data_IF_477897611158
#
_entry.id   IF_477897611158
#
_cell.length_a   1.000
_cell.length_b   1.000
_cell.length_c   1.000
_cell.angle_alpha   90.00
_cell.angle_beta   90.00
_cell.angle_gamma   90.00
#
_symmetry.space_group_name_H-M   'P 1'
#
loop_
_entity.id
_entity.type
_entity.pdbx_description
1 polymer ?
#
# COMPACT_ATOMS: atom_id res chain seq x y z
N UNK A 1 -10.03 14.75 -3.00
CA UNK A 1 -10.68 13.68 -2.35
C UNK A 1 -10.27 12.39 -1.67
N UNK A 2 -10.06 12.53 -0.11
CA UNK A 2 -9.23 11.08 -0.39
C UNK A 2 -10.47 9.76 -0.15
N UNK A 3 -9.04 8.71 -0.31
CA UNK A 3 -9.96 7.58 -1.01
C UNK A 3 -9.05 6.50 -0.09
N UNK A 4 -10.43 5.69 0.45
CA UNK A 4 -9.38 3.94 1.19
C UNK A 4 -9.53 3.42 0.54
N UNK A 5 -8.14 2.23 0.00
CA UNK A 5 -7.72 1.81 -0.52
C UNK A 5 -7.77 0.20 0.32
N UNK A 6 -7.96 -0.83 -0.76
CA UNK A 6 -7.90 -2.37 -0.04
C UNK A 6 -7.11 -2.95 -0.96
N UNK A 7 -5.79 -3.47 -0.57
CA UNK A 7 -5.29 -4.49 -1.91
C UNK A 7 -5.38 -5.71 -0.95
N UNK A 8 -5.15 -6.88 -1.63
CA UNK A 8 -5.07 -8.38 -1.05
C UNK A 8 -3.90 -9.06 -2.43
N UNK A 9 -3.14 -9.57 -1.25
CA UNK A 9 -1.79 -10.19 -1.61
C UNK A 9 -1.71 -11.53 -1.55
N UNK A 10 -1.96 -12.29 -2.13
CA UNK A 10 -2.11 -13.83 -2.02
C UNK A 10 -0.88 -13.96 -2.22
N UNK A 11 -0.38 -15.14 -1.52
CA UNK A 11 0.94 -15.79 -0.94
C UNK A 11 2.40 -14.88 -0.92
N UNK A 12 1.77 -14.01 -0.35
CA UNK A 12 2.92 -12.55 0.36
C UNK A 12 3.14 -13.05 1.52
N UNK A 13 4.55 -13.03 1.51
CA UNK A 13 4.98 -13.58 3.14
C UNK A 13 5.13 -12.12 4.04
N UNK A 14 5.41 -11.66 5.12
CA UNK A 14 5.68 -10.90 6.28
C UNK A 14 7.11 -10.37 6.17
N UNK A 15 8.03 -10.91 5.50
CA UNK A 15 9.28 -11.25 5.18
C UNK A 15 9.53 -10.22 3.67
N UNK A 16 8.56 -10.77 2.58
CA UNK A 16 8.97 -9.91 1.54
C UNK A 16 8.31 -8.66 1.87
N UNK A 17 7.16 -8.75 2.44
CA UNK A 17 7.07 -7.36 2.91
C UNK A 17 7.75 -6.29 3.49
N UNK A 18 8.38 -6.74 4.34
CA UNK A 18 9.71 -5.78 4.89
C UNK A 18 10.86 -5.76 4.10
N UNK A 19 10.99 -6.34 3.52
CA UNK A 19 12.12 -6.27 2.27
C UNK A 19 11.76 -4.95 1.30
N UNK A 20 10.25 -5.30 0.87
CA UNK A 20 10.10 -3.97 -0.05
C UNK A 20 9.67 -2.54 0.60
N UNK A 21 9.34 -2.59 1.56
CA UNK A 21 8.89 -1.45 2.65
C UNK A 21 10.19 -1.17 3.41
N UNK A 22 11.27 -1.76 3.37
CA UNK A 22 12.90 -1.37 3.77
C UNK A 22 13.24 -0.70 2.65
N UNK A 23 13.01 -1.19 1.00
CA UNK A 23 13.72 -0.75 -0.23
C UNK A 23 13.13 0.94 0.25
N UNK A 24 11.50 0.92 -0.07
CA UNK A 24 10.94 2.28 -0.51
C UNK A 24 11.31 2.73 0.68
N UNK A 25 11.43 2.66 1.78
CA UNK A 25 12.19 3.54 3.09
C UNK A 25 13.49 4.42 2.33
N UNK A 26 14.31 3.34 1.95
CA UNK A 26 15.41 3.89 0.99
C UNK A 26 15.61 4.74 0.18
N UNK A 27 14.85 5.14 -0.45
CA UNK A 27 14.75 5.86 -1.74
C UNK A 27 14.39 7.44 -1.16
N UNK A 28 14.86 8.34 -2.04
CA UNK A 28 15.16 9.78 -1.39
C UNK A 28 14.03 10.26 -2.04
N UNK A 29 13.33 11.08 -0.63
CA UNK A 29 11.90 11.97 -0.76
C UNK A 29 10.66 11.34 0.39
N UNK A 30 9.83 11.69 0.06
CA UNK A 30 8.85 10.92 0.39
C UNK A 30 7.84 10.30 -0.48
N UNK A 31 8.42 8.51 0.10
CA UNK A 31 8.04 7.24 -1.06
C UNK A 31 6.28 7.50 -0.83
N UNK A 32 5.89 7.94 0.19
CA UNK A 32 4.53 8.01 0.97
C UNK A 32 3.76 8.76 1.04
N UNK A 33 4.56 9.82 -0.03
CA UNK A 33 3.75 11.57 -0.19
C UNK A 33 2.34 11.50 -0.33
N UNK A 34 1.13 12.18 0.67
CA UNK A 34 -0.58 12.35 0.31
C UNK A 34 -0.88 10.59 1.09
N UNK A 35 0.03 9.80 1.55
CA UNK A 35 -0.46 8.69 2.66
C UNK A 35 -1.08 9.11 3.79
N UNK A 36 -1.88 8.73 4.68
CA UNK A 36 -2.40 9.44 5.77
C UNK A 36 -2.63 8.44 6.60
N UNK A 37 -2.90 7.05 6.14
CA UNK A 37 -2.51 5.66 7.17
C UNK A 37 -2.31 4.61 6.36
N UNK A 38 -1.52 3.71 6.64
CA UNK A 38 -1.25 2.23 6.11
C UNK A 38 -0.65 1.76 7.35
N UNK A 39 -1.88 0.33 6.73
CA UNK A 39 -2.02 -1.14 8.10
C UNK A 39 -1.69 -2.49 6.99
N UNK A 40 -1.10 -2.81 7.38
CA UNK A 40 -0.65 -4.34 6.92
C UNK A 40 -1.13 -4.99 7.91
N UNK A 41 -1.74 -6.42 7.43
CA UNK A 41 -2.47 -7.89 7.92
C UNK A 41 -1.83 -8.40 7.07
N UNK A 42 -1.29 -9.56 8.13
CA UNK A 42 -1.07 -10.69 7.49
C UNK A 42 -2.63 -11.59 7.89
N UNK A 43 -2.85 -12.81 7.17
CA UNK A 43 -3.39 -13.83 6.88
C UNK A 43 -3.03 -15.30 6.39
N UNK A 44 -4.11 -15.94 6.81
CA UNK A 44 -3.59 -17.53 6.33
C UNK A 44 -3.17 -17.59 5.09
N UNK A 45 -3.90 -16.43 4.26
CA UNK A 45 -3.61 -16.54 2.56
C UNK A 45 -2.40 -15.87 1.56
N UNK A 46 -1.91 -15.04 2.85
CA UNK A 46 -1.15 -14.03 2.57
C UNK A 46 -1.26 -12.48 3.42
N UNK A 47 -0.70 -11.40 2.54
CA UNK A 47 -1.09 -9.94 3.13
C UNK A 47 -2.80 -8.99 3.02
N UNK A 48 -3.28 -8.82 3.51
CA UNK A 48 -4.37 -7.37 3.09
C UNK A 48 -3.07 -6.09 3.39
N UNK A 49 -3.33 -4.81 2.48
CA UNK A 49 -3.39 -3.77 2.46
C UNK A 49 -4.07 -2.58 2.80
N UNK A 50 -4.26 -1.82 3.76
CA UNK A 50 -5.13 -1.17 3.87
C UNK A 50 -4.46 0.47 3.86
N UNK A 51 -4.91 1.55 2.54
CA UNK A 51 -4.57 2.53 2.90
C UNK A 51 -5.25 3.90 3.00
N UNK A 52 -4.95 5.06 4.00
CA UNK A 52 -5.95 5.63 3.41
C UNK A 52 -5.14 7.14 2.87
N UNK A 53 -5.61 7.13 1.48
CA UNK A 53 -4.90 8.39 0.50
C UNK A 53 -5.78 9.83 1.16
N UNK A 54 -4.68 11.01 0.74
CA UNK A 54 -5.64 12.76 0.40
C UNK A 54 -6.49 12.10 -0.85
N UNK A 55 -5.89 11.74 -1.84
CA UNK A 55 -6.58 11.34 -3.44
C UNK A 55 -6.57 10.16 -4.35
N UNK A 56 -6.63 10.04 -4.75
CA UNK A 56 -6.27 9.34 -6.01
C UNK A 56 -5.24 9.36 -7.02
N UNK A 57 -4.86 10.49 -7.18
CA UNK A 57 -3.78 10.54 -7.58
C UNK A 57 -2.50 10.41 -6.74
N UNK A 58 -2.15 10.60 -5.45
CA UNK A 58 -0.92 10.23 -4.99
C UNK A 58 -1.15 8.78 -4.42
N UNK A 59 -2.53 7.93 -4.57
CA UNK A 59 -2.09 6.37 -4.38
C UNK A 59 -1.60 5.85 -6.01
N UNK A 60 -2.17 6.22 -7.39
CA UNK A 60 -1.43 6.27 -8.27
C UNK A 60 -0.28 6.57 -8.99
N UNK A 61 0.14 7.66 -7.90
CA UNK A 61 1.17 7.94 -8.05
C UNK A 61 2.36 6.92 -7.32
N UNK A 62 1.99 6.67 -5.94
CA UNK A 62 2.78 5.45 -5.12
C UNK A 62 2.25 4.22 -5.89
N UNK A 63 1.19 4.01 -6.65
CA UNK A 63 1.36 2.35 -7.36
C UNK A 63 2.21 2.11 -8.51
N UNK A 64 2.67 3.67 -8.82
CA UNK A 64 3.33 3.32 -10.27
C UNK A 64 5.19 3.26 -9.59
N UNK A 65 5.15 4.06 -8.49
CA UNK A 65 6.55 3.57 -7.98
C UNK A 65 6.80 2.39 -7.58
N UNK A 66 5.52 1.44 -6.85
CA UNK A 66 5.79 0.44 -5.87
C UNK A 66 5.64 -0.68 -6.79
N UNK A 67 5.29 -0.76 -7.87
CA UNK A 67 4.86 -2.32 -8.61
C UNK A 67 6.40 -2.74 -8.82
N UNK A 68 7.08 -1.82 -9.87
CA UNK A 68 8.53 -2.64 -10.21
C UNK A 68 9.56 -3.07 -8.97
N UNK A 69 9.31 -2.29 -8.10
CA UNK A 69 9.93 -2.87 -6.73
C UNK A 69 9.26 -3.82 -6.36
N UNK A 70 8.18 -4.52 -6.09
CA UNK A 70 7.25 -5.07 -5.54
C UNK A 70 7.46 -6.45 -6.86
N UNK A 71 7.63 -6.46 -7.62
CA UNK A 71 8.13 -7.35 -8.54
C UNK A 71 9.65 -7.86 -8.33
N UNK A 72 10.46 -7.15 -8.44
CA UNK A 72 11.89 -7.10 -7.75
C UNK A 72 12.14 -8.29 -6.73
N UNK A 73 11.24 -8.01 -5.68
CA UNK A 73 11.15 -8.87 -4.53
C UNK A 73 10.38 -10.15 -4.33
N UNK A 74 9.82 -10.08 -5.95
CA UNK A 74 9.17 -11.41 -5.99
C UNK A 74 7.63 -11.65 -5.33
N UNK A 75 7.12 -10.63 -5.48
CA UNK A 75 5.74 -10.13 -4.64
C UNK A 75 4.57 -10.66 -5.78
N UNK A 76 3.65 -11.89 -5.53
CA UNK A 76 2.93 -12.24 -6.88
C UNK A 76 1.78 -10.91 -6.92
N UNK A 77 1.55 -10.66 -8.31
CA UNK A 77 0.79 -9.70 -9.00
C UNK A 77 -0.44 -9.96 -8.20
N UNK A 78 -1.02 -8.59 -7.33
CA UNK A 78 -2.16 -8.55 -6.89
C UNK A 78 -3.35 -8.90 -7.41
N UNK A 79 -4.57 -9.74 -7.19
CA UNK A 79 -5.45 -10.46 -7.31
C UNK A 79 -6.45 -9.94 -8.36
N UNK A 80 -5.78 -8.52 -8.52
CA UNK A 80 -6.71 -7.59 -9.31
C UNK A 80 -6.41 -5.83 -8.69
N UNK A 81 -7.03 -5.17 -9.90
CA UNK A 81 -6.90 -3.71 -8.93
C UNK A 81 -7.15 -3.36 -7.25
N UNK A 82 -6.46 -3.10 -6.65
CA UNK A 82 -6.70 -2.61 -5.43
C UNK A 82 -8.37 -1.83 -5.54
N UNK A 83 -9.32 -2.51 -4.14
CA UNK A 83 -10.56 -2.17 -3.95
C UNK A 83 -10.51 -0.45 -3.93
N UNK A 84 -10.66 0.81 -4.41
CA UNK A 84 -10.75 2.01 -4.10
C UNK A 84 -12.57 2.37 -3.18
N UNK A 85 -12.68 3.21 -2.54
CA UNK A 85 -14.12 3.59 -1.95
C UNK A 85 -13.76 5.75 -1.72
N UNK A 86 -14.49 6.39 -2.08
CA UNK A 86 -14.15 7.22 -2.02
C UNK A 86 -14.73 7.74 -0.22
N UNK A 87 -14.07 8.60 0.37
CA UNK A 87 -13.82 9.11 1.66
C UNK A 87 -14.64 9.82 2.08
N UNK A 88 -15.89 9.91 3.11
CA UNK A 88 -16.69 11.05 3.68
C UNK A 88 -15.95 11.79 4.19
N UNK A 89 -15.38 10.95 5.68
CA UNK A 89 -14.52 11.63 6.86
C UNK A 89 -13.32 10.31 7.39
N UNK A 90 -12.47 10.76 7.67
CA UNK A 90 -11.36 9.74 8.48
C UNK A 90 -11.06 10.91 9.91
N UNK A 91 -10.55 9.60 10.67
CA UNK A 91 -9.87 10.54 12.27
C UNK A 91 -9.07 9.57 12.10
N UNK A 92 -7.38 9.94 12.63
CA UNK A 92 -6.39 8.79 13.20
C UNK A 92 -5.81 9.47 14.41
N UNK A 93 -6.78 8.40 15.66
CA UNK A 93 -6.19 9.34 16.92
C UNK A 93 -5.08 9.25 16.86
N UNK A 94 -4.38 10.65 17.28
CA UNK A 94 -2.49 10.30 18.00
C UNK A 94 -1.37 10.05 16.60
N UNK A 95 -2.04 10.19 15.53
CA UNK A 95 -0.74 10.81 14.53
C UNK A 95 -0.56 12.19 14.48
#
# INVERSE_FOLDING_TARGET
MAVFMKAVLPGTTVEQYDALNAELQALPGDTFAGCLSHVCVPTDAGLEIYDLWESQEAMDTFGALIMPIAEKHGMPSASGPPAVSPVHRYWVPGA
#
